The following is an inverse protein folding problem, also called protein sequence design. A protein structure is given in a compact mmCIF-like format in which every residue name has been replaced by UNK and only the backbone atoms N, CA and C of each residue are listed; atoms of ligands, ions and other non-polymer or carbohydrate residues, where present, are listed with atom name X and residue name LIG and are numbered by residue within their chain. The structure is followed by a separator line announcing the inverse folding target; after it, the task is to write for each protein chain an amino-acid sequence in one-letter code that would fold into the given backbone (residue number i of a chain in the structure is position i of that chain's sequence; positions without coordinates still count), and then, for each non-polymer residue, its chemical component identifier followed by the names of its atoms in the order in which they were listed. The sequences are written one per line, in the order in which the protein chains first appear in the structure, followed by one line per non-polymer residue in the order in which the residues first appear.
data_IF_450503998496
#
_entry.id   IF_450503998496
#
_cell.length_a   1.000
_cell.length_b   1.000
_cell.length_c   1.000
_cell.angle_alpha   90.00
_cell.angle_beta   90.00
_cell.angle_gamma   90.00
#
_symmetry.space_group_name_H-M   'P 1'
#
loop_
_entity.id
_entity.type
_entity.pdbx_description
1 polymer ?
#
# COMPACT_ATOMS: atom_id res chain seq x y z
N UNK A 1 28.52 -15.08 -0.89
CA UNK A 1 28.13 -14.85 0.56
C UNK A 1 27.48 -13.99 1.11
N UNK A 2 26.50 -14.37 1.87
CA UNK A 2 25.53 -13.26 2.12
C UNK A 2 26.29 -13.53 3.98
N UNK A 3 26.72 -12.12 4.57
CA UNK A 3 26.61 -12.57 5.89
C UNK A 3 25.46 -11.86 6.71
N UNK A 4 24.84 -12.84 7.18
CA UNK A 4 23.71 -12.29 8.21
C UNK A 4 24.15 -12.81 9.39
N UNK A 5 24.11 -11.39 10.32
CA UNK A 5 23.74 -11.71 12.03
C UNK A 5 22.83 -12.09 12.39
N UNK A 6 22.71 -13.44 12.22
CA UNK A 6 21.77 -14.23 12.82
C UNK A 6 21.37 -14.11 14.30
N UNK A 7 21.91 -13.49 15.21
CA UNK A 7 21.91 -13.12 16.28
C UNK A 7 20.65 -11.54 16.60
N UNK A 8 20.86 -10.71 15.45
CA UNK A 8 19.50 -9.98 15.16
C UNK A 8 18.15 -10.24 14.55
N UNK A 9 18.52 -11.69 13.94
CA UNK A 9 17.06 -11.90 13.02
C UNK A 9 15.91 -12.94 13.88
N UNK A 10 14.57 -12.41 14.01
CA UNK A 10 13.76 -13.53 14.48
C UNK A 10 13.82 -14.80 14.01
N UNK A 11 13.28 -15.57 14.32
CA UNK A 11 13.38 -17.23 14.30
C UNK A 11 11.73 -17.31 13.30
N UNK A 12 11.83 -16.18 12.33
CA UNK A 12 10.42 -15.98 11.45
C UNK A 12 10.20 -16.46 10.29
N UNK A 13 9.48 -16.69 9.32
CA UNK A 13 9.39 -16.74 7.48
C UNK A 13 9.62 -15.48 7.09
N UNK A 14 10.11 -14.78 6.33
CA UNK A 14 10.51 -13.83 5.30
C UNK A 14 9.63 -14.06 4.16
N UNK A 15 8.54 -13.11 3.94
CA UNK A 15 8.12 -13.45 2.36
C UNK A 15 8.79 -12.79 1.38
N UNK A 16 9.27 -13.49 0.27
CA UNK A 16 9.75 -12.43 -1.10
C UNK A 16 8.76 -12.48 -2.47
N UNK A 17 8.56 -11.44 -2.90
CA UNK A 17 7.57 -11.75 -3.72
C UNK A 17 8.74 -10.90 -4.79
N UNK A 18 9.20 -11.42 -6.23
CA UNK A 18 10.20 -11.07 -7.11
C UNK A 18 9.32 -10.10 -8.12
N UNK A 19 9.84 -8.61 -8.51
CA UNK A 19 9.32 -7.77 -9.09
C UNK A 19 9.24 -8.30 -11.02
N UNK A 20 10.07 -9.49 -11.01
CA UNK A 20 9.46 -9.49 -12.63
C UNK A 20 9.68 -11.02 -12.98
N UNK A 21 10.48 -11.97 -12.20
CA UNK A 21 10.29 -13.15 -12.80
C UNK A 21 10.70 -14.12 -11.70
N UNK A 22 10.40 -15.24 -11.58
CA UNK A 22 9.89 -16.24 -10.13
C UNK A 22 9.00 -16.63 -9.52
N UNK A 23 9.22 -16.73 -8.19
CA UNK A 23 7.70 -17.05 -7.48
C UNK A 23 7.33 -16.36 -5.87
N UNK A 24 6.33 -15.87 -5.38
CA UNK A 24 6.88 -15.85 -4.33
C UNK A 24 7.39 -16.82 -3.24
N UNK A 25 8.28 -16.77 -2.51
CA UNK A 25 8.60 -17.85 -1.85
C UNK A 25 8.74 -17.19 -0.08
N UNK A 26 8.51 -17.96 0.74
CA UNK A 26 8.99 -17.32 2.09
C UNK A 26 10.27 -18.75 2.33
N UNK A 27 11.17 -17.68 2.96
CA UNK A 27 12.47 -18.28 3.41
C UNK A 27 12.30 -18.52 5.27
N UNK A 28 13.29 -19.12 5.37
CA UNK A 28 13.82 -19.08 7.19
C UNK A 28 15.14 -17.89 7.38
N UNK A 29 15.49 -17.76 8.24
CA UNK A 29 16.77 -16.87 8.81
C UNK A 29 18.01 -17.54 8.29
N UNK A 30 17.86 -18.95 7.33
CA UNK A 30 19.23 -19.73 6.76
C UNK A 30 19.30 -18.87 5.46
N UNK A 31 17.99 -18.60 5.07
CA UNK A 31 18.04 -18.58 3.56
C UNK A 31 17.31 -19.69 2.85
N UNK A 32 17.01 -20.63 3.33
CA UNK A 32 16.51 -22.01 3.11
C UNK A 32 15.23 -22.00 2.45
N UNK A 33 14.55 -21.89 1.69
CA UNK A 33 13.05 -21.79 0.77
C UNK A 33 12.01 -23.15 2.12
N UNK A 34 11.47 -22.57 2.87
CA UNK A 34 10.23 -22.87 3.07
C UNK A 34 8.88 -23.19 2.97
N UNK A 35 8.48 -22.42 1.64
CA UNK A 35 7.26 -22.41 1.12
C UNK A 35 7.67 -21.61 -0.41
N UNK A 36 6.64 -22.03 -0.79
CA UNK A 36 6.31 -20.77 -2.47
C UNK A 36 5.43 -20.96 -3.04
N UNK A 37 4.76 -20.06 -3.72
CA UNK A 37 3.70 -20.36 -4.85
C UNK A 37 3.58 -20.70 -5.93
N UNK A 38 2.94 -21.47 -6.87
CA UNK A 38 2.94 -21.23 -8.09
C UNK A 38 2.53 -20.81 -9.06
N UNK A 39 1.27 -20.27 -8.57
CA UNK A 39 0.64 -19.33 -9.03
C UNK A 39 1.59 -17.96 -9.31
N UNK A 40 1.32 -17.29 -9.97
CA UNK A 40 1.64 -15.76 -10.51
C UNK A 40 1.14 -14.82 -9.11
N UNK A 41 1.84 -14.09 -8.49
CA UNK A 41 1.64 -12.87 -7.57
C UNK A 41 2.03 -11.95 -7.53
N UNK A 42 1.69 -10.38 -7.77
CA UNK A 42 2.35 -9.34 -8.40
C UNK A 42 3.22 -8.69 -7.65
N UNK A 43 2.02 -8.50 -6.05
CA UNK A 43 2.22 -7.21 -5.18
C UNK A 43 2.48 -8.49 -3.71
N UNK A 44 2.91 -7.66 -3.23
CA UNK A 44 3.37 -8.13 -1.50
C UNK A 44 1.67 -9.13 -1.25
N UNK A 45 2.45 -10.25 -0.24
CA UNK A 45 2.02 -11.08 0.24
C UNK A 45 2.07 -10.76 2.21
N UNK A 46 0.28 -10.84 2.14
CA UNK A 46 0.21 -10.07 3.84
C UNK A 46 -0.53 -11.39 4.53
N UNK A 47 -0.25 -11.99 5.72
CA UNK A 47 -0.49 -12.78 6.62
C UNK A 47 -1.98 -12.23 7.50
N UNK A 48 -2.91 -12.34 7.21
CA UNK A 48 -4.56 -11.90 7.97
C UNK A 48 -3.97 -12.51 9.38
N UNK A 49 -4.98 -12.18 10.13
CA UNK A 49 -5.58 -12.19 11.84
C UNK A 49 -5.75 -14.26 11.69
N UNK A 50 -6.46 -14.52 11.18
CA UNK A 50 -6.61 -16.15 10.34
C UNK A 50 -5.51 -17.15 10.70
N UNK A 51 -4.60 -16.46 9.96
CA UNK A 51 -3.78 -17.08 9.84
C UNK A 51 -3.25 -17.37 7.90
N UNK A 52 -4.23 -16.78 7.54
CA UNK A 52 -4.13 -16.95 5.68
C UNK A 52 -3.69 -16.11 5.51
N UNK A 53 -3.41 -16.06 4.16
CA UNK A 53 -2.28 -15.36 3.42
C UNK A 53 -3.60 -14.87 2.16
N UNK A 54 -3.45 -13.00 2.08
CA UNK A 54 -3.87 -12.14 1.36
C UNK A 54 -2.98 -11.91 0.38
N UNK A 55 -3.15 -11.75 -0.87
CA UNK A 55 -2.57 -11.56 -2.03
C UNK A 55 -2.99 -11.52 -3.50
N UNK A 56 -2.50 -10.91 -4.32
CA UNK A 56 -3.12 -10.49 -6.02
C UNK A 56 -4.13 -11.73 -6.19
N UNK A 57 -4.74 -11.75 -6.85
CA UNK A 57 -5.47 -12.19 -7.90
C UNK A 57 -4.44 -12.63 -9.03
N UNK A 58 -4.88 -13.55 -9.55
CA UNK A 58 -3.56 -14.19 -10.94
C UNK A 58 -4.44 -13.23 -12.29
N UNK A 59 -5.13 -12.88 -11.89
CA UNK A 59 -6.28 -12.12 -12.90
C UNK A 59 -5.71 -10.80 -13.01
N UNK A 60 -5.59 -10.39 -14.76
CA UNK A 60 -5.32 -8.96 -14.91
C UNK A 60 -6.57 -8.14 -15.53
N UNK A 61 -6.81 -6.41 -15.56
CA UNK A 61 -7.98 -6.07 -16.39
C UNK A 61 -7.28 -5.54 -17.67
N UNK A 62 -7.70 -5.25 -18.65
CA UNK A 62 -7.50 -4.57 -19.81
C UNK A 62 -6.63 -3.44 -19.41
N UNK A 63 -5.74 -2.72 -20.54
CA UNK A 63 -5.27 -1.20 -19.87
C UNK A 63 -5.95 -0.80 -19.04
N UNK A 64 -5.21 -0.65 -17.37
CA UNK A 64 -4.25 -0.42 -17.07
C UNK A 64 -3.07 -1.62 -16.96
N UNK A 65 -3.57 -2.71 -16.99
CA UNK A 65 -2.70 -3.90 -16.28
C UNK A 65 -3.00 -4.19 -14.78
N UNK A 66 -3.93 -3.82 -13.93
CA UNK A 66 -3.83 -4.01 -12.69
C UNK A 66 -4.61 -5.31 -12.49
N UNK A 67 -4.07 -5.50 -11.23
CA UNK A 67 -5.02 -7.38 -11.03
C UNK A 67 -6.66 -6.71 -10.83
N UNK A 68 -7.48 -8.06 -11.14
CA UNK A 68 -8.98 -7.56 -10.66
C UNK A 68 -8.94 -7.71 -9.47
N UNK A 69 -8.09 -8.20 -8.31
CA UNK A 69 -8.41 -7.83 -6.65
C UNK A 69 -7.60 -8.78 -6.15
N UNK A 70 -8.25 -9.23 -5.25
CA UNK A 70 -7.33 -9.66 -4.10
C UNK A 70 -7.70 -11.55 -3.91
N UNK A 71 -7.30 -12.22 -3.34
CA UNK A 71 -7.33 -13.70 -2.90
C UNK A 71 -6.58 -14.19 -1.76
N UNK A 72 -7.77 -15.11 -0.56
CA UNK A 72 -7.43 -14.93 0.53
C UNK A 72 -7.03 -16.81 0.29
N UNK A 73 -5.85 -17.14 0.88
CA UNK A 73 -5.30 -18.45 0.80
C UNK A 73 -5.10 -19.07 1.93
N UNK A 74 -4.97 -20.52 2.27
CA UNK A 74 -4.19 -20.71 3.00
C UNK A 74 -2.98 -21.40 2.94
N UNK A 75 -1.72 -21.90 3.62
CA UNK A 75 -0.19 -22.08 3.45
C UNK A 75 -0.63 -23.25 2.31
N UNK A 76 -1.67 -24.21 2.39
CA UNK A 76 -1.39 -25.56 1.57
C UNK A 76 -2.14 -24.76 -0.02
N UNK A 77 -2.57 -23.82 -0.61
CA UNK A 77 -2.93 -23.57 -1.90
C UNK A 77 -4.50 -23.67 -1.77
N UNK A 78 -5.09 -23.72 -0.28
CA UNK A 78 -6.93 -23.32 -0.67
C UNK A 78 -7.35 -21.95 -0.89
N UNK A 79 -7.72 -21.86 -1.66
CA UNK A 79 -8.92 -20.16 -2.07
C UNK A 79 -9.71 -20.59 -1.32
N UNK A 80 -10.22 -19.54 -0.74
CA UNK A 80 -11.25 -19.77 0.32
C UNK A 80 -12.30 -18.43 -0.64
N UNK A 81 -11.54 -16.89 -0.68
CA UNK A 81 -12.46 -16.27 -1.42
C UNK A 81 -11.52 -15.37 -2.39
N UNK A 82 -12.38 -14.90 -3.25
CA UNK A 82 -11.44 -14.09 -4.47
C UNK A 82 -12.33 -12.82 -4.24
N UNK A 83 -11.72 -11.43 -3.97
CA UNK A 83 -12.24 -10.17 -3.97
C UNK A 83 -12.09 -9.34 -5.39
N UNK A 84 -13.27 -8.84 -5.72
CA UNK A 84 -13.04 -8.42 -7.44
C UNK A 84 -13.28 -7.28 -7.10
N UNK A 85 -12.29 -5.87 -7.69
CA UNK A 85 -12.29 -4.50 -7.25
C UNK A 85 -13.11 -4.11 -9.07
N UNK A 86 -13.73 -3.39 -9.09
CA UNK A 86 -14.30 -2.80 -10.39
C UNK A 86 -12.75 -2.05 -11.43
N UNK A 87 -12.10 -1.17 -11.03
CA UNK A 87 -11.23 -0.81 -11.34
C UNK A 87 -9.84 -1.28 -10.79
N UNK A 88 -9.99 -2.56 -10.35
CA UNK A 88 -8.88 -3.58 -9.68
C UNK A 88 -7.39 -2.72 -8.88
N UNK A 89 -6.82 -3.59 -8.22
CA UNK A 89 -5.96 -3.63 -7.16
C UNK A 89 -4.85 -3.28 -7.41
N UNK A 90 -3.89 -2.70 -6.87
CA UNK A 90 -2.30 -1.89 -7.20
C UNK A 90 -1.85 -2.28 -5.95
N UNK A 91 -0.27 -2.28 -5.87
CA UNK A 91 0.31 -2.09 -5.01
C UNK A 91 0.56 -2.90 -3.29
N UNK A 92 -0.92 -2.64 -2.87
CA UNK A 92 -0.66 -2.40 -1.16
C UNK A 92 -2.14 -2.89 -0.88
N UNK A 93 -2.33 -4.12 0.16
CA UNK A 93 -3.61 -3.98 1.13
C UNK A 93 -3.09 -4.33 2.23
N UNK A 94 -3.86 -3.86 3.24
CA UNK A 94 -4.17 -4.44 4.36
C UNK A 94 -5.12 -4.82 5.50
N UNK A 95 -5.22 -5.39 6.10
CA UNK A 95 -6.75 -6.18 7.31
C UNK A 95 -6.52 -4.86 8.19
N UNK A 96 -7.64 -4.29 8.43
CA UNK A 96 -8.40 -2.96 9.38
C UNK A 96 -8.63 -4.21 10.85
N UNK A 97 -8.38 -3.46 11.71
CA UNK A 97 -8.96 -3.92 13.21
C UNK A 97 -10.60 -4.29 13.33
N UNK A 98 -11.19 -4.25 12.32
CA UNK A 98 -12.49 -4.48 12.52
C UNK A 98 -12.84 -5.76 11.30
N UNK A 99 -11.70 -6.30 10.75
CA UNK A 99 -11.75 -7.15 10.17
C UNK A 99 -11.90 -7.13 8.45
N UNK A 100 -12.03 -6.25 8.19
CA UNK A 100 -12.37 -5.50 6.65
C UNK A 100 -10.44 -5.16 5.65
N UNK A 101 -11.10 -5.10 4.66
CA UNK A 101 -9.50 -4.98 3.88
C UNK A 101 -9.84 -3.39 3.64
N UNK A 102 -8.31 -2.69 3.99
CA UNK A 102 -8.09 -1.53 3.16
C UNK A 102 -7.18 -2.00 2.06
N UNK A 103 -7.29 -1.06 0.75
CA UNK A 103 -6.62 -0.93 -0.33
C UNK A 103 -6.48 -0.50 -1.09
N UNK A 104 -5.03 -0.20 -1.85
CA UNK A 104 -4.86 0.46 -3.07
C UNK A 104 -5.47 0.07 -3.76
N UNK A 105 -6.78 0.91 -4.87
CA UNK A 105 -7.25 1.03 -6.09
C UNK A 105 -7.04 2.40 -6.32
N UNK A 106 -7.96 2.28 -7.57
CA UNK A 106 -7.88 3.38 -8.17
C UNK A 106 -9.61 3.54 -8.22
N UNK A 107 -10.35 4.66 -8.92
CA UNK A 107 -11.61 5.24 -8.89
C UNK A 107 -12.07 5.05 -10.82
N UNK A 108 -13.02 4.24 -10.45
CA UNK A 108 -13.93 3.57 -11.54
C UNK A 108 -14.12 5.09 -12.85
N UNK A 109 -14.72 5.53 -12.08
CA UNK A 109 -15.65 7.08 -12.81
C UNK A 109 -13.76 7.91 -12.98
N UNK A 110 -12.92 7.72 -12.89
CA UNK A 110 -11.55 8.66 -13.44
C UNK A 110 -10.43 8.47 -14.27
N UNK A 111 -10.29 9.09 -14.76
CA UNK A 111 -9.28 8.83 -15.72
C UNK A 111 -7.56 8.65 -15.44
N UNK A 112 -7.45 9.11 -13.76
CA UNK A 112 -6.30 9.04 -12.82
C UNK A 112 -6.17 7.66 -12.37
N UNK A 113 -4.75 7.36 -12.27
CA UNK A 113 -4.79 6.11 -11.41
C UNK A 113 -4.28 5.84 -9.83
N UNK A 114 -3.68 5.11 -9.25
CA UNK A 114 -3.04 5.08 -7.92
C UNK A 114 -3.35 6.04 -7.25
N UNK A 115 -4.61 6.61 -7.61
CA UNK A 115 -4.77 7.99 -6.09
C UNK A 115 -6.36 7.19 -4.87
N UNK A 116 -6.80 6.30 -5.02
CA UNK A 116 -7.99 5.82 -4.81
C UNK A 116 -7.77 4.94 -4.00
N UNK A 117 -8.62 5.01 -2.60
CA UNK A 117 -8.06 3.65 -1.78
C UNK A 117 -9.78 3.28 -1.24
N UNK A 118 -10.10 2.08 -0.57
CA UNK A 118 -11.07 1.55 -0.38
C UNK A 118 -11.17 0.49 0.75
N UNK A 119 -12.15 0.91 1.24
CA UNK A 119 -12.44 -0.16 2.28
C UNK A 119 -13.66 -1.40 1.81
N UNK A 120 -13.24 -2.72 2.09
CA UNK A 120 -13.95 -3.62 1.47
C UNK A 120 -14.54 -4.70 2.74
N UNK A 121 -15.71 -4.59 2.52
CA UNK A 121 -16.04 -5.81 3.82
C UNK A 121 -15.96 -6.71 3.36
N UNK A 122 -15.24 -7.56 4.28
CA UNK A 122 -13.77 -9.00 3.35
C UNK A 122 -15.32 -10.23 3.76
N UNK A 123 -16.83 -9.91 4.56
CA UNK A 123 -17.84 -11.55 4.56
C UNK A 123 -18.34 -10.81 3.04
N UNK A 124 -18.68 -9.74 2.60
CA UNK A 124 -19.74 -9.47 1.61
C UNK A 124 -18.92 -9.19 0.33
N UNK A 125 -17.42 -8.84 0.25
CA UNK A 125 -16.95 -8.96 -0.89
C UNK A 125 -17.42 -6.85 -1.03
N UNK A 126 -18.11 -6.34 -0.44
CA UNK A 126 -18.17 -5.48 -1.13
C UNK A 126 -17.77 -4.22 -0.48
N UNK A 127 -17.31 -2.89 -1.42
CA UNK A 127 -16.81 -1.67 -1.27
C UNK A 127 -17.77 -1.11 -0.36
N UNK A 128 -17.68 -0.54 0.62
CA UNK A 128 -18.19 -0.02 1.71
C UNK A 128 -17.94 1.43 2.52
N UNK A 129 -16.69 1.95 1.47
CA UNK A 129 -16.27 2.79 2.09
C UNK A 129 -14.71 3.16 0.87
N UNK A 130 -14.91 4.58 0.43
CA UNK A 130 -13.62 5.20 -0.37
C UNK A 130 -12.75 6.32 -0.28
N UNK A 131 -11.87 6.33 -0.57
CA UNK A 131 -11.44 8.15 -0.14
C UNK A 131 -10.83 8.65 -1.66
N UNK A 132 -11.44 9.74 -2.18
CA UNK A 132 -10.79 9.73 -3.96
C UNK A 132 -9.73 11.11 -3.50
N UNK A 133 -8.40 10.83 -3.62
CA UNK A 133 -7.46 11.88 -3.18
C UNK A 133 -7.37 12.98 -4.02
N UNK A 134 -8.34 13.22 -5.27
CA UNK A 134 -8.31 13.87 -6.03
C UNK A 134 -8.89 14.82 -5.56
N UNK A 135 -9.85 14.86 -4.45
CA UNK A 135 -10.66 15.60 -3.21
C UNK A 135 -10.09 16.04 -2.17
N UNK A 136 -9.09 15.56 -1.95
CA UNK A 136 -7.85 15.67 -0.46
C UNK A 136 -6.67 16.74 -0.90
N UNK A 137 -6.61 16.12 -2.26
CA UNK A 137 -4.82 16.91 -2.62
C UNK A 137 -4.88 17.56 -3.92
N UNK A 138 -3.96 18.58 -4.04
CA UNK A 138 -3.86 19.44 -5.16
C UNK A 138 -2.98 18.14 -5.96
N UNK A 139 -3.68 17.75 -7.37
CA UNK A 139 -2.98 16.93 -8.29
C UNK A 139 -1.74 17.62 -8.83
N UNK A 140 -1.09 19.35 -8.83
CA UNK A 140 -0.82 19.45 -9.71
C UNK A 140 0.28 20.13 -8.49
N UNK A 141 0.71 19.83 -7.65
CA UNK A 141 1.19 19.80 -6.41
C UNK A 141 2.95 18.95 -6.18
N UNK A 142 4.22 19.64 -6.13
CA UNK A 142 5.21 19.13 -5.59
C UNK A 142 5.49 18.21 -7.05
N UNK A 143 5.76 18.59 -7.95
CA UNK A 143 5.86 17.11 -9.33
C UNK A 143 7.10 16.55 -9.12
N UNK A 144 7.20 15.33 -8.70
CA UNK A 144 8.46 14.20 -9.23
C UNK A 144 8.61 14.14 -10.62
N UNK A 145 10.11 14.07 -10.62
CA UNK A 145 10.64 13.76 -12.20
C UNK A 145 9.35 12.92 -13.18
N UNK A 146 9.14 12.00 -12.04
CA UNK A 146 7.84 10.54 -12.73
C UNK A 146 6.48 10.61 -12.75
N UNK A 147 6.03 12.47 -12.32
CA UNK A 147 4.70 12.59 -12.16
C UNK A 147 4.30 13.07 -13.83
N UNK A 148 3.06 12.25 -13.80
CA UNK A 148 1.95 12.72 -14.82
C UNK A 148 0.59 12.74 -14.73
N UNK A 149 -0.12 14.35 -15.33
CA UNK A 149 -1.24 13.93 -14.94
C UNK A 149 -1.91 12.61 -14.82
N UNK A 150 -2.30 11.74 -15.67
CA UNK A 150 -3.02 10.37 -15.12
C UNK A 150 -2.39 9.77 -13.93
N UNK A 151 -0.98 9.51 -13.49
CA UNK A 151 -0.31 9.08 -12.52
C UNK A 151 0.17 10.01 -11.39
N UNK A 152 -0.86 10.84 -10.86
CA UNK A 152 0.40 12.07 -10.37
C UNK A 152 0.46 11.61 -8.84
N UNK A 153 -0.49 10.99 -7.86
CA UNK A 153 0.46 10.74 -6.79
C UNK A 153 0.98 9.51 -6.43
N UNK A 154 0.38 8.20 -7.64
CA UNK A 154 0.91 6.80 -6.91
C UNK A 154 1.18 6.01 -6.21
N UNK A 155 -0.10 5.89 -5.09
CA UNK A 155 -0.05 5.44 -4.08
C UNK A 155 0.33 4.34 -3.72
N UNK A 156 1.04 4.18 -3.07
CA UNK A 156 2.59 2.68 -3.60
C UNK A 156 2.39 1.54 -1.90
N UNK A 157 1.90 2.18 -0.58
CA UNK A 157 1.35 1.89 0.47
C UNK A 157 0.16 2.43 0.78
N UNK A 158 -0.53 1.42 1.57
CA UNK A 158 -1.40 1.57 2.59
C UNK A 158 -1.33 1.03 3.91
N UNK A 159 -1.28 1.78 5.04
CA UNK A 159 -1.52 1.71 6.82
C UNK A 159 -2.50 2.03 7.32
N UNK A 160 -2.53 1.24 8.52
CA UNK A 160 -3.76 1.90 9.59
C UNK A 160 -3.29 2.51 11.01
N UNK A 161 -3.29 3.61 11.14
CA UNK A 161 -3.18 4.23 12.85
C UNK A 161 -4.29 4.12 13.42
N UNK A 162 -4.23 2.72 14.13
CA UNK A 162 -5.58 2.38 15.25
C UNK A 162 -5.78 3.52 16.26
N UNK A 163 -4.42 4.32 16.44
CA UNK A 163 -4.82 5.10 17.93
C UNK A 163 -5.22 6.45 17.43
N UNK A 164 -4.40 6.60 16.01
CA UNK A 164 -5.72 7.51 15.84
C UNK A 164 -6.65 7.83 14.67
N UNK A 165 -7.39 6.21 14.48
CA UNK A 165 -7.90 6.32 13.58
C UNK A 165 -7.93 7.04 12.66
N UNK A 166 -6.27 6.81 11.78
CA UNK A 166 -6.40 7.48 10.08
C UNK A 166 -5.35 6.55 9.29
N UNK A 167 -5.62 7.04 7.82
CA UNK A 167 -5.05 6.49 7.08
C UNK A 167 -3.78 6.77 6.49
N UNK A 168 -2.71 5.76 6.66
CA UNK A 168 -1.02 6.17 6.24
C UNK A 168 -0.81 5.84 4.72
N UNK A 169 -0.61 7.06 3.86
CA UNK A 169 -0.56 6.94 2.02
C UNK A 169 1.00 7.41 1.74
N UNK A 170 1.40 6.51 1.18
CA UNK A 170 2.17 7.16 0.68
C UNK A 170 2.41 7.11 -0.86
N UNK A 171 2.44 8.66 -1.16
CA UNK A 171 2.39 9.36 -2.79
C UNK A 171 3.96 9.50 -3.50
N UNK A 172 4.38 8.44 -3.97
CA UNK A 172 5.48 8.74 -4.95
C UNK A 172 5.76 9.85 -5.78
N UNK A 173 4.88 10.08 -6.40
CA UNK A 173 5.14 11.10 -7.23
C UNK A 173 5.34 12.73 -6.88
N UNK A 174 4.73 12.77 -5.85
CA UNK A 174 4.69 14.11 -4.70
C UNK A 174 5.45 13.87 -3.78
N UNK A 175 6.23 12.84 -3.37
CA UNK A 175 7.21 12.71 -2.68
C UNK A 175 7.11 12.64 -1.40
N UNK A 176 5.49 12.57 -1.17
CA UNK A 176 4.77 12.66 0.65
C UNK A 176 4.00 11.71 0.90
N UNK A 177 4.11 11.20 2.39
CA UNK A 177 3.39 10.54 3.30
C UNK A 177 2.73 11.19 3.45
N UNK A 178 1.33 10.46 3.34
CA UNK A 178 0.35 11.72 4.03
C UNK A 178 -0.66 10.80 5.14
N UNK A 179 -1.38 11.60 6.19
CA UNK A 179 -2.37 10.79 7.09
C UNK A 179 -3.52 11.52 6.65
N UNK A 180 -4.55 10.77 6.28
CA UNK A 180 -6.18 11.51 6.52
C UNK A 180 -6.82 10.69 7.13
N UNK A 181 -8.01 11.46 7.68
CA UNK A 181 -8.71 10.75 8.79
C UNK A 181 -9.90 9.70 8.12
N UNK A 182 -9.65 8.39 8.94
CA UNK A 182 -10.13 7.24 8.33
C UNK A 182 -11.87 7.32 8.04
N UNK A 183 -12.73 8.45 9.33
CA UNK A 183 -13.93 8.64 9.12
C UNK A 183 -14.26 9.68 8.40
N UNK A 184 -13.68 11.10 7.93
CA UNK A 184 -14.08 12.52 7.22
C UNK A 184 -13.31 12.01 5.79
N UNK A 185 -12.30 11.79 6.14
CA UNK A 185 -11.55 11.66 4.75
C UNK A 185 -10.54 12.96 5.01
N UNK A 186 -10.64 13.89 5.88
CA UNK A 186 -9.76 15.27 6.07
C UNK A 186 -8.33 14.46 6.64
N UNK A 187 -7.54 15.74 5.87
CA UNK A 187 -6.28 15.63 5.82
C UNK A 187 -5.79 15.96 6.94
N UNK A 188 -4.85 15.20 7.81
CA UNK A 188 -4.13 15.26 8.76
C UNK A 188 -2.93 16.36 9.12
N UNK A 189 -1.90 14.95 8.21
CA UNK A 189 -0.96 16.43 8.14
C UNK A 189 -0.16 15.44 7.01
N UNK A 190 1.07 15.84 6.44
CA UNK A 190 1.94 15.77 5.59
C UNK A 190 3.29 15.68 5.94
N UNK A 191 4.06 14.06 5.32
CA UNK A 191 6.26 14.15 5.87
C UNK A 191 6.49 14.41 4.24
N UNK A 192 7.29 15.16 3.86
CA UNK A 192 7.93 15.94 2.47
C UNK A 192 7.97 17.32 2.46
N UNK A 193 9.04 17.57 2.03
CA UNK A 193 9.47 18.83 1.12
C UNK A 193 7.89 19.91 0.87
N UNK A 194 7.88 20.61 1.19
CA UNK A 194 6.80 21.64 1.11
C UNK A 194 7.01 22.57 0.21
N UNK A 195 7.80 22.59 -0.71
CA UNK A 195 8.22 23.40 -1.61
C UNK A 195 7.66 22.91 -2.86
N UNK A 196 6.93 23.95 -3.86
CA UNK A 196 5.66 23.52 -4.57
C UNK A 196 4.65 22.99 -4.24
N UNK A 197 3.88 23.22 -2.57
CA UNK A 197 2.99 22.83 -2.68
C UNK A 197 2.10 24.18 -1.71
N UNK A 198 0.71 24.46 -2.05
CA UNK A 198 0.31 25.66 -2.10
C UNK A 198 0.28 26.10 -0.80
N UNK A 199 -0.21 27.40 -0.59
CA UNK A 199 0.23 27.97 0.38
C UNK A 199 -0.60 27.61 1.77
N UNK A 200 -1.89 27.35 1.44
CA UNK A 200 -2.87 26.68 2.25
C UNK A 200 -2.72 25.17 2.88
N UNK A 201 -1.47 24.48 2.44
CA UNK A 201 -1.51 23.53 2.69
C UNK A 201 -0.20 23.42 3.64
N UNK A 202 0.63 24.42 3.96
CA UNK A 202 1.65 24.49 4.28
C UNK A 202 1.78 24.20 6.17
N UNK A 203 0.67 24.48 6.82
CA UNK A 203 -0.23 24.25 7.68
C UNK A 203 -0.01 22.76 8.18
N UNK A 204 -0.22 21.64 7.21
CA UNK A 204 -0.13 20.29 7.73
C UNK A 204 1.30 19.61 7.39
N UNK A 205 2.56 19.97 6.93
CA UNK A 205 3.90 19.58 6.88
C UNK A 205 4.01 19.61 8.07
N UNK A 206 5.40 18.77 8.49
CA UNK A 206 6.08 18.45 9.75
C UNK A 206 7.43 19.76 9.30
N UNK A 207 7.75 20.26 10.30
CA UNK A 207 9.18 20.88 10.52
C UNK A 207 10.03 20.25 11.03
N UNK A 208 11.32 19.69 9.85
CA UNK A 208 12.34 18.75 10.25
C UNK A 208 12.94 19.42 11.15
N UNK A 209 13.68 18.85 12.18
CA UNK A 209 14.55 19.00 13.47
C UNK A 209 15.89 18.96 13.14
N UNK A 210 17.04 19.12 13.63
CA UNK A 210 17.67 19.36 13.26
C UNK A 210 19.19 19.66 12.30
N UNK A 211 20.46 19.77 12.32
CA UNK A 211 21.07 20.23 10.83
C UNK A 211 21.18 18.77 9.88
N UNK A 212 21.44 19.00 8.58
CA UNK A 212 21.61 18.15 7.70
C UNK A 212 20.74 17.16 7.32
N UNK A 213 19.39 17.70 7.02
CA UNK A 213 18.20 17.04 7.09
C UNK A 213 18.30 17.05 5.60
N UNK A 214 17.66 15.53 5.23
CA UNK A 214 17.28 15.42 3.67
C UNK A 214 15.94 14.98 4.20
N UNK A 215 15.34 15.61 2.74
CA UNK A 215 13.75 14.57 2.71
C UNK A 215 13.28 13.36 2.14
N UNK A 216 12.81 12.62 2.02
CA UNK A 216 12.72 11.11 1.62
C UNK A 216 12.43 11.46 -0.15
N UNK A 217 12.42 11.01 -0.86
CA UNK A 217 11.93 11.12 -2.57
C UNK A 217 12.12 9.74 -2.82
N UNK A 218 10.61 9.69 -3.85
CA UNK A 218 9.90 8.31 -4.40
C UNK A 218 10.27 7.36 -3.55
N UNK A 219 9.86 7.03 -2.59
CA UNK A 219 9.40 6.27 -0.88
C UNK A 219 8.46 5.62 -1.53
N UNK A 220 8.83 4.17 -1.21
CA UNK A 220 7.68 3.55 -1.12
C UNK A 220 7.34 2.73 0.49
N UNK A 221 6.35 2.10 1.15
CA UNK A 221 6.50 1.13 1.87
C UNK A 221 6.40 2.02 3.16
N UNK A 222 5.40 3.40 3.33
CA UNK A 222 5.59 3.94 4.78
C UNK A 222 4.56 2.99 5.60
N UNK A 223 4.98 2.60 6.75
CA UNK A 223 4.40 2.38 7.90
C UNK A 223 4.93 2.68 9.26
N UNK A 224 3.08 2.54 10.40
CA UNK A 224 3.45 3.63 11.37
C UNK A 224 3.58 2.54 12.50
N UNK A 225 4.18 2.63 13.21
CA UNK A 225 4.45 2.17 14.13
C UNK A 225 4.21 2.64 15.60
N UNK A 226 3.48 1.99 16.68
CA UNK A 226 3.15 1.69 17.74
C UNK A 226 4.16 2.63 18.69
N UNK A 227 3.92 4.02 19.46
CA UNK A 227 4.88 4.86 20.38
C UNK A 227 5.10 3.85 21.46
#
# INVERSE_FOLDING_TARGET
SVYADKSRLENDLYFVTPSSQGYTAAYDINGDVRWYLTSKNVWDVKRLENGNLLLSSDRTMAPPYYMTGLMEMDLLGKVYVEYVLEAGYHHDAIELPNGNLLIAGNNPDRMTVEDYVVELDRTTGQVIKSWDLTSILPTEAAKSENWTEHDWFHNNSVDFDEANQAIILSGRHQDAVISIDYKTGDLNWIVGDSTGWPEEMQHYFFTPIGENFEWQWSQHSAKIFPS
#
